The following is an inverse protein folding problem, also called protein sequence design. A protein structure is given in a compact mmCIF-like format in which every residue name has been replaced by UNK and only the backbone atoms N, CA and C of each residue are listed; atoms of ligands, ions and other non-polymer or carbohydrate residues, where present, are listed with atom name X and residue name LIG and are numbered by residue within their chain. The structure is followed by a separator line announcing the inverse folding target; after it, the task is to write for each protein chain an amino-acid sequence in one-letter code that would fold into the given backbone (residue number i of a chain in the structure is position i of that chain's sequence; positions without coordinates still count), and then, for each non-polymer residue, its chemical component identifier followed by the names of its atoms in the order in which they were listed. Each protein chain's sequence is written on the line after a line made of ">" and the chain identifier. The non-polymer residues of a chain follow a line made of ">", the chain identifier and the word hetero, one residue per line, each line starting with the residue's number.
data_IF_485394411091
#
_entry.id   IF_485394411091
#
_cell.length_a   1.000
_cell.length_b   1.000
_cell.length_c   1.000
_cell.angle_alpha   90.00
_cell.angle_beta   90.00
_cell.angle_gamma   90.00
#
_symmetry.space_group_name_H-M   'P 1'
#
loop_
_entity.id
_entity.type
_entity.pdbx_description
1 polymer ?
#
# COMPACT_ATOMS: atom_id res chain seq x y z
N UNK A 1 -2.09 -11.97 -14.06
CA UNK A 1 -0.84 -11.46 -14.96
C UNK A 1 0.06 -12.08 -14.63
N UNK A 2 0.71 -12.63 -15.63
CA UNK A 2 1.80 -12.99 -15.17
C UNK A 2 3.23 -12.53 -15.40
N UNK A 3 2.92 -11.38 -15.98
CA UNK A 3 3.90 -10.30 -16.49
C UNK A 3 3.14 -8.82 -16.24
N UNK A 4 3.99 -8.01 -15.10
CA UNK A 4 3.86 -6.58 -15.51
C UNK A 4 4.65 -5.54 -15.72
N UNK A 5 6.41 -6.65 -16.46
CA UNK A 5 7.25 -5.63 -17.07
C UNK A 5 8.04 -7.00 -17.76
N UNK A 6 9.16 -6.78 -18.82
CA UNK A 6 9.32 -7.77 -19.54
C UNK A 6 10.47 -8.97 -18.68
N UNK A 7 10.66 -8.17 -17.53
CA UNK A 7 11.83 -8.73 -17.01
C UNK A 7 10.87 -10.05 -15.92
N UNK A 8 10.04 -9.95 -15.87
CA UNK A 8 9.21 -10.98 -14.99
C UNK A 8 8.64 -12.33 -16.33
N UNK A 9 9.07 -12.64 -17.64
CA UNK A 9 9.10 -12.90 -18.38
C UNK A 9 10.22 -14.07 -18.22
N UNK A 10 11.44 -13.81 -17.89
CA UNK A 10 12.66 -14.26 -17.79
C UNK A 10 12.54 -15.57 -17.48
N UNK A 11 11.51 -16.31 -16.37
CA UNK A 11 11.78 -17.52 -16.44
C UNK A 11 10.80 -18.36 -17.47
N UNK A 12 10.33 -17.80 -18.39
CA UNK A 12 9.33 -18.16 -19.00
C UNK A 12 10.07 -18.55 -20.77
N UNK A 13 10.90 -19.63 -20.30
CA UNK A 13 12.07 -20.12 -21.54
C UNK A 13 10.93 -20.27 -22.45
N UNK A 14 9.84 -21.41 -22.23
CA UNK A 14 9.00 -22.39 -23.00
C UNK A 14 8.23 -21.48 -23.95
N UNK A 15 8.50 -20.38 -23.48
CA UNK A 15 7.41 -19.39 -24.93
C UNK A 15 8.16 -19.04 -25.86
N UNK A 16 9.46 -19.50 -25.97
CA UNK A 16 10.06 -19.29 -27.61
C UNK A 16 10.41 -17.84 -27.74
N UNK A 17 10.74 -17.02 -26.76
CA UNK A 17 10.47 -15.28 -27.50
C UNK A 17 12.08 -15.33 -27.65
N UNK A 18 12.99 -15.87 -27.20
CA UNK A 18 14.40 -15.45 -27.27
C UNK A 18 15.12 -17.08 -27.19
N UNK A 19 16.41 -17.17 -27.56
CA UNK A 19 17.21 -18.45 -28.38
C UNK A 19 17.25 -18.29 -29.22
N UNK A 20 17.74 -19.65 -29.26
CA UNK A 20 18.19 -20.31 -31.41
C UNK A 20 17.05 -20.18 -31.37
N UNK A 21 17.20 -19.46 -33.42
CA UNK A 21 15.81 -19.59 -34.11
C UNK A 21 14.63 -18.82 -33.52
N UNK A 22 15.38 -17.83 -32.80
CA UNK A 22 14.28 -16.43 -33.10
C UNK A 22 15.18 -15.27 -33.31
N UNK A 23 14.25 -14.19 -33.09
CA UNK A 23 14.10 -12.60 -32.96
C UNK A 23 15.52 -12.26 -32.35
N UNK A 24 15.96 -13.03 -31.14
CA UNK A 24 16.96 -12.34 -29.92
C UNK A 24 17.74 -13.68 -29.07
N UNK A 25 18.68 -14.50 -30.24
CA UNK A 25 19.21 -15.40 -30.20
C UNK A 25 20.62 -15.54 -28.93
N UNK A 26 20.60 -14.21 -28.68
CA UNK A 26 21.77 -14.12 -27.50
C UNK A 26 20.68 -14.71 -25.94
N UNK A 27 19.36 -14.62 -25.88
CA UNK A 27 19.11 -15.23 -25.15
C UNK A 27 17.88 -13.87 -24.51
N UNK A 28 17.43 -13.79 -23.10
CA UNK A 28 16.76 -13.45 -22.43
C UNK A 28 17.16 -11.79 -22.40
N UNK A 29 18.48 -11.61 -21.75
CA UNK A 29 19.08 -10.04 -21.54
C UNK A 29 18.88 -9.35 -22.98
N UNK A 30 19.02 -10.06 -24.30
CA UNK A 30 19.04 -9.13 -25.54
C UNK A 30 17.30 -8.85 -25.88
N UNK A 31 16.17 -9.92 -25.54
CA UNK A 31 14.94 -10.05 -25.60
C UNK A 31 14.26 -9.16 -24.97
N UNK A 32 15.41 -8.62 -23.43
CA UNK A 32 14.44 -7.26 -22.35
C UNK A 32 14.64 -6.00 -22.52
N UNK A 33 16.37 -6.17 -23.07
CA UNK A 33 16.94 -4.75 -23.57
C UNK A 33 15.74 -4.53 -24.92
N UNK A 34 15.70 -5.13 -25.84
CA UNK A 34 15.14 -4.36 -27.19
C UNK A 34 13.80 -4.01 -26.78
N UNK A 35 13.13 -4.79 -26.33
CA UNK A 35 11.32 -4.69 -25.79
C UNK A 35 11.23 -3.44 -24.95
N UNK A 36 12.32 -3.38 -23.78
CA UNK A 36 12.27 -2.03 -22.67
C UNK A 36 12.41 -0.84 -23.50
N UNK A 37 13.00 -0.83 -24.48
CA UNK A 37 13.57 0.60 -25.17
C UNK A 37 12.25 0.56 -26.25
N UNK A 38 11.84 -0.78 -27.25
CA UNK A 38 10.87 -0.24 -27.66
C UNK A 38 9.10 -0.08 -26.51
N UNK A 39 9.14 -0.17 -25.52
CA UNK A 39 8.32 0.41 -24.46
C UNK A 39 7.29 -0.57 -24.65
N UNK A 40 6.03 0.12 -24.28
CA UNK A 40 4.45 -0.22 -24.55
C UNK A 40 3.95 -0.66 -25.71
N UNK A 41 4.30 -0.48 -27.16
CA UNK A 41 4.02 -1.00 -28.30
C UNK A 41 4.86 -2.52 -28.80
N UNK A 42 6.24 -2.25 -28.25
CA UNK A 42 6.85 -3.21 -27.87
C UNK A 42 6.25 -4.50 -27.42
N UNK A 43 5.95 -4.01 -26.05
CA UNK A 43 4.92 -5.17 -25.08
C UNK A 43 3.87 -5.37 -26.34
N UNK A 44 3.40 -5.15 -26.78
CA UNK A 44 1.81 -5.48 -27.55
C UNK A 44 1.94 -6.19 -28.50
N UNK A 45 3.36 -5.71 -29.40
CA UNK A 45 3.14 -6.51 -30.39
C UNK A 45 3.80 -8.13 -30.00
N UNK A 46 4.90 -8.30 -28.64
CA UNK A 46 5.28 -9.85 -28.64
C UNK A 46 3.97 -10.45 -27.60
N UNK A 47 2.17 -9.96 -26.94
CA UNK A 47 1.70 -10.44 -26.40
C UNK A 47 0.32 -10.88 -27.84
N UNK A 48 0.66 -10.02 -29.01
CA UNK A 48 -0.33 -9.95 -30.19
C UNK A 48 0.48 -11.77 -30.61
N UNK A 49 1.98 -11.41 -30.54
CA UNK A 49 2.07 -13.01 -31.47
C UNK A 49 2.51 -14.24 -30.53
N UNK A 50 2.43 -13.65 -29.44
CA UNK A 50 2.25 -14.80 -28.32
C UNK A 50 0.77 -15.57 -28.38
N UNK A 51 -0.64 -14.75 -28.59
CA UNK A 51 -1.63 -15.06 -28.83
C UNK A 51 -1.93 -15.88 -30.55
N UNK A 52 -1.17 -15.03 -31.50
CA UNK A 52 -1.00 -15.89 -32.65
C UNK A 52 -0.46 -17.19 -32.67
N UNK A 53 0.75 -18.01 -32.01
CA UNK A 53 1.28 -19.07 -31.86
C UNK A 53 0.10 -19.26 -30.79
N UNK A 54 -0.72 -18.96 -30.02
CA UNK A 54 -1.52 -20.08 -29.15
C UNK A 54 -1.06 -20.35 -28.24
N UNK A 55 -0.33 -19.18 -27.25
CA UNK A 55 0.90 -19.52 -26.41
C UNK A 55 0.63 -18.73 -25.15
N UNK A 56 -0.61 -17.80 -25.48
CA UNK A 56 -0.85 -16.74 -24.16
C UNK A 56 -2.68 -16.45 -24.71
N UNK A 57 -3.76 -16.81 -23.65
CA UNK A 57 -4.82 -16.55 -23.77
C UNK A 57 -4.86 -15.55 -22.90
N UNK A 58 -5.79 -14.23 -23.36
CA UNK A 58 -6.59 -13.35 -22.86
C UNK A 58 -7.67 -12.85 -23.28
N UNK A 59 -8.59 -13.21 -22.30
CA UNK A 59 -9.93 -12.74 -22.64
C UNK A 59 -10.46 -11.39 -21.63
N UNK A 60 -11.18 -10.82 -22.29
CA UNK A 60 -11.28 -9.48 -21.26
C UNK A 60 -13.21 -10.00 -21.11
N UNK A 61 -13.60 -10.30 -19.64
CA UNK A 61 -14.84 -9.84 -19.75
C UNK A 61 -15.30 -8.48 -20.02
N UNK A 62 -16.71 -9.34 -20.60
CA UNK A 62 -17.75 -7.52 -20.75
C UNK A 62 -18.07 -7.02 -19.34
N UNK A 63 -17.62 -5.57 -19.64
CA UNK A 63 -18.43 -4.84 -19.13
C UNK A 63 -20.03 -4.30 -19.63
N UNK A 64 -20.41 -4.79 -19.94
CA UNK A 64 -21.92 -4.65 -20.73
C UNK A 64 -22.84 -5.82 -19.57
N UNK A 65 -24.38 -5.50 -19.94
CA UNK A 65 -25.08 -6.33 -19.80
C UNK A 65 -24.75 -8.15 -19.50
N UNK A 66 -24.79 -8.72 -18.49
CA UNK A 66 -24.93 -10.12 -18.67
C UNK A 66 -26.53 -10.48 -19.00
N UNK A 67 -26.31 -10.93 -19.67
CA UNK A 67 -27.47 -11.51 -20.68
C UNK A 67 -28.15 -12.60 -19.39
N UNK A 68 -27.58 -13.22 -18.56
CA UNK A 68 -28.66 -14.50 -17.84
C UNK A 68 -29.04 -13.15 -16.55
N UNK A 69 -28.69 -12.30 -15.85
CA UNK A 69 -29.00 -11.74 -15.29
C UNK A 69 -29.54 -10.40 -15.02
N UNK A 70 -29.27 -9.59 -16.58
CA UNK A 70 -29.85 -8.32 -16.89
C UNK A 70 -29.65 -7.28 -16.46
N UNK A 71 -28.39 -7.53 -15.80
CA UNK A 71 -27.34 -6.44 -15.21
C UNK A 71 -26.16 -6.33 -16.07
N UNK A 72 -25.56 -4.62 -15.85
CA UNK A 72 -24.37 -4.27 -16.21
C UNK A 72 -23.28 -4.66 -15.23
N UNK A 73 -22.13 -4.38 -15.34
CA UNK A 73 -21.52 -3.53 -14.31
C UNK A 73 -21.61 -2.50 -14.20
N UNK A 74 -21.75 -1.90 -12.88
CA UNK A 74 -21.64 -0.15 -13.08
C UNK A 74 -20.53 0.32 -11.81
N UNK A 75 -20.16 1.88 -12.62
CA UNK A 75 -19.37 2.74 -12.05
C UNK A 75 -19.99 3.99 -11.62
N UNK A 76 -19.59 3.72 -10.26
CA UNK A 76 -20.20 4.89 -9.28
C UNK A 76 -19.44 5.68 -8.64
N UNK A 77 -19.04 6.96 -8.85
CA UNK A 77 -18.53 7.94 -8.04
C UNK A 77 -18.97 8.39 -6.52
N UNK A 78 -17.92 8.83 -5.65
CA UNK A 78 -18.57 9.67 -4.38
C UNK A 78 -17.63 10.39 -3.92
N UNK A 79 -18.15 11.31 -3.39
CA UNK A 79 -17.34 12.93 -3.02
C UNK A 79 -17.24 12.50 -1.74
N UNK A 80 -15.99 12.76 -1.13
CA UNK A 80 -16.08 12.91 0.94
C UNK A 80 -15.65 14.27 0.43
N UNK A 81 -16.39 15.47 0.98
CA UNK A 81 -16.08 16.23 1.05
C UNK A 81 -15.18 16.65 2.77
N UNK A 82 -14.08 17.03 2.85
CA UNK A 82 -13.15 17.50 4.23
C UNK A 82 -14.31 18.63 5.15
N UNK A 83 -14.56 18.18 6.20
CA UNK A 83 -14.66 18.83 6.95
C UNK A 83 -13.90 19.86 7.89
N UNK A 84 -14.09 20.80 8.02
CA UNK A 84 -13.11 21.95 8.87
C UNK A 84 -12.77 21.56 9.87
N UNK A 85 -12.27 20.20 10.40
CA UNK A 85 -11.29 19.74 10.94
C UNK A 85 -10.50 18.87 10.55
N UNK A 86 -11.26 18.50 9.67
CA UNK A 86 -9.93 17.18 8.90
C UNK A 86 -8.95 17.71 7.73
N UNK A 87 -9.41 19.28 7.46
CA UNK A 87 -8.91 20.21 6.64
C UNK A 87 -7.43 20.78 7.58
N UNK A 88 -7.93 21.65 8.56
CA UNK A 88 -7.43 21.94 9.44
C UNK A 88 -6.08 20.87 9.71
N UNK A 89 -6.66 19.40 10.19
CA UNK A 89 -5.61 18.54 9.95
C UNK A 89 -4.46 18.23 9.20
N UNK A 90 -5.43 17.95 7.77
CA UNK A 90 -4.49 17.95 6.52
C UNK A 90 -3.76 19.23 6.82
N UNK A 91 -3.86 20.85 6.60
CA UNK A 91 -2.94 21.66 7.02
C UNK A 91 -1.34 21.22 7.68
N UNK A 92 -2.30 21.19 9.12
CA UNK A 92 -1.15 21.29 9.84
C UNK A 92 -0.45 20.21 9.35
N UNK A 93 -0.57 18.94 8.80
CA UNK A 93 0.34 17.61 8.35
C UNK A 93 1.07 18.25 7.27
N UNK A 94 0.29 18.85 6.02
CA UNK A 94 1.34 20.00 5.25
C UNK A 94 2.49 20.16 6.19
N UNK A 95 2.38 21.43 6.42
CA UNK A 95 2.83 22.15 7.42
C UNK A 95 4.37 21.84 8.28
N UNK A 96 4.39 20.52 8.60
CA UNK A 96 4.57 19.60 9.55
C UNK A 96 5.45 18.93 8.50
N UNK A 97 5.38 18.30 7.29
CA UNK A 97 6.13 17.77 6.19
C UNK A 97 6.78 18.55 5.79
N UNK A 98 6.43 20.18 5.69
CA UNK A 98 7.75 21.35 5.25
C UNK A 98 8.19 21.90 6.05
N UNK A 99 8.12 21.53 7.41
CA UNK A 99 9.28 21.96 8.31
C UNK A 99 10.28 21.16 8.09
N UNK A 100 9.81 19.43 8.17
CA UNK A 100 10.58 18.07 8.18
C UNK A 100 11.65 18.55 6.65
N UNK A 101 11.17 19.19 5.37
CA UNK A 101 11.86 18.86 4.16
C UNK A 101 12.95 20.31 4.57
N UNK A 102 12.26 21.05 4.88
CA UNK A 102 13.73 22.23 5.49
C UNK A 102 14.66 22.26 6.28
N UNK A 103 14.11 21.51 7.35
CA UNK A 103 15.11 20.73 8.34
C UNK A 103 16.21 20.00 7.64
N UNK A 104 15.52 18.88 7.21
CA UNK A 104 16.90 18.00 6.39
C UNK A 104 17.12 18.74 5.44
N UNK A 105 17.12 19.36 4.64
CA UNK A 105 17.87 20.04 3.68
C UNK A 105 19.63 20.90 4.62
N UNK A 106 18.64 21.49 5.47
CA UNK A 106 19.79 22.49 6.29
C UNK A 106 20.67 21.53 7.36
N UNK A 107 20.09 20.13 7.91
CA UNK A 107 20.95 19.01 8.28
C UNK A 107 21.83 18.68 7.80
N UNK A 108 21.40 18.75 6.07
CA UNK A 108 22.61 17.85 5.20
C UNK A 108 23.51 19.10 4.71
N UNK A 109 23.47 20.49 4.90
CA UNK A 109 24.20 21.59 4.77
C UNK A 109 25.54 21.66 5.80
N UNK A 110 24.59 21.04 7.05
CA UNK A 110 25.41 21.46 8.47
C UNK A 110 26.47 20.61 8.90
N UNK A 111 26.02 18.72 8.15
CA UNK A 111 26.76 17.98 7.65
C UNK A 111 28.06 17.19 6.72
N UNK A 112 27.91 18.76 6.11
CA UNK A 112 28.46 18.64 4.43
C UNK A 112 28.26 17.19 3.94
N UNK A 113 27.05 17.23 3.72
CA UNK A 113 26.70 15.58 3.29
C UNK A 113 26.84 15.68 1.74
N UNK A 114 27.41 14.90 0.74
CA UNK A 114 27.60 14.82 -0.86
C UNK A 114 26.36 14.30 -1.32
N UNK A 115 26.53 14.54 -2.59
CA UNK A 115 25.15 14.07 -3.67
C UNK A 115 24.53 12.93 -2.96
N UNK A 116 24.72 11.83 -3.18
CA UNK A 116 24.30 10.77 -3.10
C UNK A 116 23.92 10.31 -1.70
N UNK A 117 24.08 10.92 -0.76
CA UNK A 117 23.57 11.37 0.79
C UNK A 117 22.36 12.10 0.94
N UNK A 118 22.61 12.98 0.25
CA UNK A 118 21.41 14.23 0.02
C UNK A 118 20.34 13.25 -1.21
N UNK A 119 20.56 12.69 -2.32
CA UNK A 119 19.47 12.00 -3.09
C UNK A 119 18.59 11.00 -2.02
N UNK A 120 19.53 10.37 -1.38
CA UNK A 120 19.16 9.39 -0.61
C UNK A 120 18.08 10.00 0.31
N UNK A 121 18.40 10.77 1.14
CA UNK A 121 18.05 11.53 2.27
C UNK A 121 16.26 12.07 1.62
N UNK A 122 16.18 12.69 0.16
CA UNK A 122 15.56 13.28 -0.37
C UNK A 122 14.34 11.84 -1.26
N UNK A 123 15.05 10.90 -1.49
CA UNK A 123 13.63 10.04 -2.03
C UNK A 123 13.46 9.39 -0.90
N UNK A 124 13.85 8.96 0.06
CA UNK A 124 13.34 8.89 1.38
C UNK A 124 12.18 9.55 2.00
N UNK A 125 12.48 10.79 1.88
CA UNK A 125 11.13 11.94 2.41
C UNK A 125 10.15 11.67 1.21
N UNK A 126 10.16 11.88 0.12
CA UNK A 126 9.08 11.50 -0.68
C UNK A 126 7.93 10.64 -0.50
N UNK A 127 9.12 9.15 -0.67
CA UNK A 127 8.25 8.12 -0.40
C UNK A 127 7.63 7.77 0.98
N UNK A 128 8.09 8.18 2.12
CA UNK A 128 7.05 8.50 3.33
C UNK A 128 6.17 9.46 3.65
N UNK A 129 6.40 10.74 3.07
CA UNK A 129 5.37 11.85 1.99
C UNK A 129 4.30 11.31 2.25
N UNK A 130 4.38 10.43 0.58
CA UNK A 130 3.04 9.77 -0.24
C UNK A 130 2.67 9.00 0.84
N UNK A 131 3.14 8.40 1.63
CA UNK A 131 2.58 7.15 1.94
C UNK A 131 1.58 7.65 3.20
N UNK A 132 2.33 8.76 3.80
CA UNK A 132 1.61 9.72 5.01
C UNK A 132 0.13 10.21 4.22
N UNK A 133 0.53 10.42 3.82
CA UNK A 133 -0.82 11.70 3.00
C UNK A 133 -1.64 10.52 2.15
N UNK A 134 -1.67 9.57 1.55
CA UNK A 134 -2.74 8.62 1.41
C UNK A 134 -3.48 8.04 2.48
N UNK A 135 -2.76 7.80 3.75
CA UNK A 135 -3.52 7.09 4.83
C UNK A 135 -3.87 7.71 5.17
N UNK A 136 -3.76 9.23 5.27
CA UNK A 136 -4.42 10.42 6.18
C UNK A 136 -5.71 10.64 5.16
N UNK A 137 -5.21 10.62 4.09
CA UNK A 137 -7.12 10.94 2.96
C UNK A 137 -8.01 10.08 2.72
N UNK A 138 -7.32 8.71 3.43
CA UNK A 138 -7.93 7.41 3.07
C UNK A 138 -8.61 7.19 4.74
N UNK A 139 -8.29 7.80 5.22
CA UNK A 139 -8.97 7.73 7.19
C UNK A 139 -9.58 9.20 7.22
N UNK A 140 -9.84 9.67 6.54
CA UNK A 140 -10.58 11.08 6.25
C UNK A 140 -12.06 10.68 5.77
N UNK A 141 -11.59 9.50 4.91
CA UNK A 141 -12.87 9.21 4.08
C UNK A 141 -13.70 7.84 4.58
N UNK A 142 -13.05 7.61 5.80
CA UNK A 142 -13.77 6.21 6.55
C UNK A 142 -15.39 6.78 7.07
N UNK A 143 -15.71 7.72 7.36
CA UNK A 143 -16.93 8.13 7.31
C UNK A 143 -18.20 7.81 6.13
N UNK A 144 -17.86 8.32 5.22
CA UNK A 144 -18.20 7.66 3.40
C UNK A 144 -18.23 6.56 3.38
N UNK A 145 -17.23 5.74 3.43
CA UNK A 145 -16.67 4.15 3.34
C UNK A 145 -17.99 3.33 4.11
N UNK A 146 -18.37 4.12 5.72
CA UNK A 146 -18.88 3.59 6.46
C UNK A 146 -20.09 3.37 6.13
N UNK A 147 -20.56 4.59 5.82
CA UNK A 147 -22.30 5.09 5.17
C UNK A 147 -22.67 3.83 3.98
N UNK A 148 -21.72 3.82 2.54
CA UNK A 148 -21.61 3.21 1.71
C UNK A 148 -22.02 1.70 1.88
N UNK A 149 -20.75 1.28 2.86
CA UNK A 149 -21.23 -0.38 3.15
C UNK A 149 -22.15 -0.45 3.94
N UNK A 150 -23.08 0.84 4.70
CA UNK A 150 -24.37 0.11 5.53
C UNK A 150 -25.14 0.22 4.74
N UNK A 151 -25.16 1.33 3.41
CA UNK A 151 -26.35 1.53 2.42
C UNK A 151 -26.54 0.21 1.70
N UNK A 152 -25.12 -0.22 0.95
CA UNK A 152 -25.09 -2.04 0.41
C UNK A 152 -25.49 -2.52 1.23
N UNK A 153 -24.92 -3.34 2.26
CA UNK A 153 -25.85 -4.12 3.73
C UNK A 153 -27.23 -4.14 3.30
N UNK A 154 -27.83 -3.17 3.32
CA UNK A 154 -29.46 -2.66 3.53
C UNK A 154 -29.60 -3.19 2.27
N UNK A 155 -29.36 -3.40 0.93
CA UNK A 155 -29.64 -3.41 -0.36
C UNK A 155 -29.52 -4.75 -0.74
N UNK A 156 -28.90 -5.45 0.37
CA UNK A 156 -28.82 -7.35 0.21
C UNK A 156 -27.62 -7.29 -0.43
N UNK A 157 -26.69 -6.67 -0.77
CA UNK A 157 -25.20 -6.27 -1.51
C UNK A 157 -24.60 -6.74 -0.22
N UNK A 158 -22.62 -7.60 -1.22
CA UNK A 158 -22.28 -7.97 0.04
C UNK A 158 -20.92 -7.12 -0.67
N UNK A 159 -20.07 -6.34 0.24
CA UNK A 159 -18.82 -5.27 0.00
C UNK A 159 -17.55 -5.96 -0.02
N UNK A 160 -16.93 -5.46 -1.04
CA UNK A 160 -15.48 -5.64 -0.82
C UNK A 160 -14.47 -4.17 -1.02
N UNK A 161 -13.87 -4.03 0.14
CA UNK A 161 -12.98 -2.65 0.06
C UNK A 161 -11.74 -2.98 0.28
N UNK A 162 -10.93 -2.07 -1.44
CA UNK A 162 -9.69 -2.42 -1.51
C UNK A 162 -9.05 -1.47 -0.62
N UNK A 163 -7.88 -1.85 0.00
CA UNK A 163 -6.79 -0.58 0.46
C UNK A 163 -5.55 -0.71 -0.10
N UNK A 164 -4.73 0.23 0.00
CA UNK A 164 -3.21 -0.42 -0.25
C UNK A 164 -2.35 -0.59 0.59
N UNK A 165 -2.33 0.13 1.71
CA UNK A 165 -1.55 -0.50 3.03
C UNK A 165 -2.07 -0.83 4.05
N UNK A 166 -1.82 -1.65 4.70
CA UNK A 166 -2.21 -2.16 6.33
C UNK A 166 -1.57 -1.92 7.76
N UNK A 167 -1.16 -0.57 7.86
CA UNK A 167 -0.02 -0.21 8.83
C UNK A 167 0.92 -0.91 9.41
N UNK A 168 1.50 -2.72 9.20
CA UNK A 168 1.31 -3.59 10.44
C UNK A 168 3.08 -3.50 10.24
N UNK A 169 3.80 -3.17 9.51
CA UNK A 169 5.06 -3.14 9.78
C UNK A 169 5.58 -1.89 10.55
N UNK A 170 4.84 -0.63 10.62
CA UNK A 170 4.76 0.43 11.74
C UNK A 170 4.22 0.36 12.83
N UNK A 171 2.88 -0.51 12.51
CA UNK A 171 2.84 -0.73 14.33
C UNK A 171 3.49 -2.11 15.16
N UNK A 172 3.76 -2.49 14.39
CA UNK A 172 4.61 -3.83 14.56
C UNK A 172 6.51 -3.45 15.18
N UNK A 173 6.98 -2.08 14.78
CA UNK A 173 8.21 -1.47 15.08
C UNK A 173 7.73 -0.45 16.28
N UNK A 174 6.78 -0.30 16.42
CA UNK A 174 6.31 0.43 17.43
C UNK A 174 5.90 0.14 18.56
N UNK A 175 5.49 -0.95 18.81
CA UNK A 175 5.46 -2.12 19.79
C UNK A 175 6.53 -2.50 20.19
N UNK A 176 7.40 -3.23 19.43
CA UNK A 176 8.96 -3.64 19.64
C UNK A 176 9.65 -3.22 20.44
N UNK A 177 9.41 -1.53 20.21
CA UNK A 177 10.23 -0.23 20.57
C UNK A 177 9.72 0.02 22.14
N UNK A 178 8.22 0.42 21.94
CA UNK A 178 7.47 0.19 23.39
C UNK A 178 7.87 -0.89 24.36
N UNK A 179 7.96 -2.04 23.97
CA UNK A 179 8.67 -3.02 24.81
C UNK A 179 10.15 -3.04 25.38
N UNK A 180 10.76 -2.40 24.52
CA UNK A 180 12.06 -2.22 25.25
C UNK A 180 12.11 -1.04 26.22
N UNK A 181 10.64 -0.04 26.10
CA UNK A 181 11.32 1.18 26.53
C UNK A 181 10.06 1.17 28.01
N UNK A 182 9.41 0.07 28.00
CA UNK A 182 8.53 -0.70 28.68
C UNK A 182 6.90 0.50 29.13
N UNK A 183 6.99 1.21 27.98
CA UNK A 183 5.80 1.99 27.28
C UNK A 183 4.43 1.21 27.50
N UNK A 184 3.02 1.26 27.78
CA UNK A 184 2.07 0.65 27.86
C UNK A 184 1.58 0.98 26.03
N UNK A 185 0.89 0.34 25.67
CA UNK A 185 0.22 0.22 24.36
C UNK A 185 -0.95 1.08 23.87
N UNK A 186 -1.27 1.53 24.83
CA UNK A 186 -2.27 2.92 25.06
C UNK A 186 -1.89 4.33 25.01
N UNK A 187 -0.88 4.06 24.85
CA UNK A 187 0.45 5.22 25.27
C UNK A 187 1.18 6.30 23.84
N UNK A 188 0.75 4.10 22.70
CA UNK A 188 1.64 4.48 21.36
C UNK A 188 0.45 5.08 20.32
N UNK A 189 0.79 5.93 19.84
CA UNK A 189 0.91 6.57 18.27
C UNK A 189 0.46 5.27 17.09
N UNK A 190 -0.31 5.11 16.55
CA UNK A 190 -1.05 3.97 15.57
C UNK A 190 -0.89 5.03 14.42
N UNK A 191 -1.28 6.39 14.37
CA UNK A 191 -1.47 7.04 13.33
C UNK A 191 -0.78 7.49 12.29
N UNK A 192 -0.80 8.39 10.78
CA UNK A 192 -0.20 8.95 9.76
C UNK A 192 0.77 9.26 10.52
N UNK A 193 0.67 10.17 11.95
CA UNK A 193 2.02 11.29 12.42
C UNK A 193 3.00 10.02 12.56
N UNK A 194 2.70 9.19 12.88
CA UNK A 194 4.05 8.09 13.61
C UNK A 194 5.03 7.88 12.76
N UNK A 195 4.71 8.00 10.69
CA UNK A 195 5.42 8.01 9.69
C UNK A 195 5.95 8.86 9.23
N UNK A 196 5.87 10.45 10.00
CA UNK A 196 6.24 11.35 9.51
C UNK A 196 7.30 11.69 11.14
N UNK A 197 7.27 11.09 12.15
CA UNK A 197 7.82 10.93 13.65
C UNK A 197 9.10 10.14 13.36
N UNK A 198 8.97 9.22 12.64
CA UNK A 198 9.86 7.85 12.36
C UNK A 198 10.77 8.01 11.36
N UNK A 199 10.25 8.93 10.16
CA UNK A 199 11.08 9.84 9.12
C UNK A 199 12.37 10.43 9.51
N UNK A 200 11.85 11.32 10.85
CA UNK A 200 12.38 12.18 11.37
C UNK A 200 13.96 11.51 12.74
N UNK A 201 13.33 10.58 12.93
CA UNK A 201 14.00 9.60 14.06
C UNK A 201 15.41 9.40 13.75
N UNK A 202 14.81 8.32 12.37
CA UNK A 202 15.48 7.44 11.76
C UNK A 202 16.52 7.54 10.74
N UNK A 203 15.91 8.59 9.58
CA UNK A 203 16.61 8.97 8.71
C UNK A 203 16.97 10.52 8.67
N UNK A 204 16.57 11.10 9.65
CA UNK A 204 17.60 12.79 9.75
C UNK A 204 18.53 12.61 9.75
N UNK A 205 19.54 13.08 8.86
CA UNK A 205 21.04 13.74 8.49
C UNK A 205 21.72 14.27 9.71
N UNK A 206 22.40 13.14 10.67
CA UNK A 206 22.98 13.70 11.75
C UNK A 206 24.55 13.54 11.36
N UNK A 207 25.06 12.33 10.58
CA UNK A 207 26.76 12.05 10.35
C UNK A 207 27.06 13.17 8.99
N UNK A 208 28.85 13.72 10.43
CA UNK A 208 29.31 14.51 9.58
C UNK A 208 29.70 14.02 8.22
N UNK A 209 30.28 14.62 6.98
CA UNK A 209 31.10 13.95 6.40
C UNK A 209 32.47 15.20 5.90
N UNK A 210 32.98 14.76 5.66
CA UNK A 210 34.22 15.47 4.94
C UNK A 210 34.55 15.42 3.58
N UNK A 211 35.29 16.38 2.30
CA UNK A 211 35.71 16.05 1.38
C UNK A 211 37.01 15.35 1.28
N UNK A 212 36.99 14.22 0.64
CA UNK A 212 38.63 13.93 0.40
C UNK A 212 38.63 13.63 -1.17
N UNK A 213 39.64 14.08 -2.06
CA UNK A 213 40.56 13.83 -3.06
C UNK A 213 40.81 12.50 -3.38
N UNK A 214 39.96 11.54 -4.20
CA UNK A 214 40.79 10.36 -4.29
C UNK A 214 42.06 10.92 -5.41
N UNK A 215 42.77 10.31 -4.78
CA UNK A 215 44.40 10.18 -5.34
C UNK A 215 44.22 9.68 -6.89
N UNK A 216 43.76 8.84 -7.54
CA UNK A 216 43.74 7.80 -8.48
C UNK A 216 43.07 8.60 -10.12
N UNK A 217 41.90 8.90 -9.34
CA UNK A 217 40.85 9.72 -10.34
C UNK A 217 40.45 11.31 -10.09
N UNK A 218 41.27 12.01 -9.37
CA UNK A 218 40.68 13.33 -9.00
C UNK A 218 39.95 13.91 -8.29
N UNK A 219 38.80 13.09 -8.13
CA UNK A 219 37.20 13.24 -8.05
C UNK A 219 37.05 13.65 -6.71
N UNK A 220 36.78 14.83 -6.69
CA UNK A 220 36.32 15.16 -4.88
C UNK A 220 35.02 14.10 -4.61
N UNK A 221 35.47 13.23 -3.34
CA UNK A 221 34.63 12.53 -2.69
C UNK A 221 34.10 12.93 -1.14
N UNK A 222 32.81 12.56 -0.61
CA UNK A 222 32.45 13.01 0.52
C UNK A 222 32.22 11.51 1.10
N UNK A 223 33.33 11.36 2.47
CA UNK A 223 33.45 10.15 3.00
C UNK A 223 33.39 10.99 4.64
N UNK A 224 32.40 10.22 5.09
CA UNK A 224 31.89 10.11 6.98
C UNK A 224 33.09 9.89 7.77
N UNK A 225 32.59 11.17 8.32
CA UNK A 225 33.68 11.23 9.33
C UNK A 225 33.36 10.44 10.60
N UNK A 226 34.89 9.30 10.79
CA UNK A 226 34.55 8.46 12.02
C UNK A 226 35.57 9.07 13.41
N UNK A 227 34.86 8.70 14.23
CA UNK A 227 35.41 8.69 15.86
C UNK A 227 36.56 7.85 16.06
N UNK A 228 37.36 7.53 16.66
CA UNK A 228 38.61 6.77 17.39
C UNK A 228 37.60 4.96 17.35
N UNK A 229 36.66 4.84 17.66
CA UNK A 229 36.34 3.94 18.11
C UNK A 229 35.65 2.93 16.31
N UNK A 230 35.60 4.43 15.34
CA UNK A 230 34.97 3.91 13.99
C UNK A 230 33.59 4.34 14.06
N UNK A 231 32.93 4.75 14.84
CA UNK A 231 31.59 5.68 14.48
C UNK A 231 31.55 6.50 13.97
N UNK A 232 30.48 6.96 12.99
CA UNK A 232 30.19 8.33 12.62
C UNK A 232 30.18 8.80 13.26
N UNK A 233 30.84 10.08 13.34
CA UNK A 233 30.82 11.64 14.36
C UNK A 233 29.45 12.49 13.79
N UNK A 234 28.80 13.04 15.07
CA UNK A 234 27.40 13.40 14.30
C UNK A 234 27.69 15.01 14.72
N UNK A 235 26.62 15.61 13.89
CA UNK A 235 26.71 17.11 14.24
C UNK A 235 25.41 17.56 15.34
N UNK A 236 26.16 18.23 16.27
CA UNK A 236 25.13 18.53 17.74
C UNK A 236 23.98 19.37 17.10
N UNK A 237 24.65 20.46 16.23
CA UNK A 237 23.53 21.57 15.84
C UNK A 237 22.28 20.48 14.86
N UNK A 238 22.49 19.53 14.02
CA UNK A 238 21.66 18.89 13.57
C UNK A 238 21.27 17.50 14.58
N UNK A 239 21.51 17.21 15.33
CA UNK A 239 20.70 16.48 16.47
C UNK A 239 19.87 17.41 17.35
N UNK A 240 20.10 18.63 17.72
CA UNK A 240 19.55 19.37 17.91
C UNK A 240 17.96 20.16 17.24
N UNK A 241 18.62 19.82 16.17
CA UNK A 241 17.36 20.04 15.10
C UNK A 241 16.40 19.02 15.05
N UNK A 242 16.36 17.67 15.27
CA UNK A 242 15.76 16.76 15.33
C UNK A 242 15.41 16.39 15.97
N UNK A 243 15.76 16.93 17.12
CA UNK A 243 14.62 17.05 18.60
C UNK A 243 13.84 18.16 18.71
N UNK A 244 13.84 19.27 18.15
CA UNK A 244 13.10 20.53 18.40
C UNK A 244 11.78 20.31 17.50
N UNK A 245 12.10 19.57 16.03
CA UNK A 245 11.22 19.02 14.98
C UNK A 245 10.57 17.91 15.49
N UNK A 246 11.02 16.53 16.07
CA UNK A 246 10.43 15.79 17.16
C UNK A 246 9.57 16.41 18.18
N UNK A 247 9.65 17.23 19.13
CA UNK A 247 8.36 18.13 19.60
C UNK A 247 7.27 18.81 18.98
N UNK A 248 7.70 19.52 18.20
CA UNK A 248 6.75 20.16 17.11
C UNK A 248 5.86 19.06 16.69
N UNK A 249 6.43 17.91 16.41
CA UNK A 249 5.98 16.85 15.41
C UNK A 249 4.86 16.03 16.50
N UNK A 250 5.45 15.99 17.75
CA UNK A 250 4.41 15.15 18.87
C UNK A 250 3.04 15.99 18.90
N UNK A 251 2.34 17.17 18.31
CA UNK A 251 1.11 17.63 19.17
C UNK A 251 0.60 17.65 17.69
N UNK A 252 0.66 17.05 16.60
CA UNK A 252 -0.14 16.72 15.44
C UNK A 252 -1.24 16.01 15.59
N UNK A 253 -2.67 16.54 15.66
CA UNK A 253 -3.82 15.71 15.67
C UNK A 253 -3.89 14.63 14.15
N UNK A 254 -4.41 13.39 14.04
CA UNK A 254 -4.59 12.83 13.09
C UNK A 254 -5.40 11.26 13.45
N UNK A 255 -6.77 11.12 12.49
CA UNK A 255 -6.98 9.85 12.66
C UNK A 255 -6.58 8.45 12.91
N UNK A 256 -6.80 7.88 13.33
CA UNK A 256 -6.34 6.20 13.39
C UNK A 256 -6.27 5.90 11.85
N UNK A 257 -5.41 4.68 11.21
CA UNK A 257 -5.38 3.73 10.42
C UNK A 257 -6.73 3.37 9.60
N UNK A 258 -7.18 3.51 8.40
CA UNK A 258 -8.55 3.08 7.76
C UNK A 258 -8.75 1.87 8.26
N UNK A 259 -7.99 0.86 8.07
CA UNK A 259 -8.45 -0.17 8.50
C UNK A 259 -8.82 -0.47 9.67
N UNK A 260 -8.71 0.10 10.81
CA UNK A 260 -8.56 -0.21 12.23
C UNK A 260 -9.65 0.11 12.25
N UNK A 261 -10.01 1.48 11.71
CA UNK A 261 -11.33 1.94 12.30
C UNK A 261 -12.48 1.41 11.19
N UNK A 262 -12.50 0.95 10.26
CA UNK A 262 -12.99 -0.08 9.42
C UNK A 262 -13.74 -1.13 10.31
N UNK A 263 -12.55 -1.97 10.82
CA UNK A 263 -12.75 -3.09 11.73
C UNK A 263 -12.95 -3.33 12.77
N UNK A 264 -12.89 -2.03 13.74
CA UNK A 264 -13.55 -1.18 14.71
C UNK A 264 -14.89 -1.34 15.03
N UNK A 265 -15.27 -0.33 13.75
CA UNK A 265 -16.75 -0.15 13.83
C UNK A 265 -17.73 -1.44 13.44
N UNK A 266 -17.15 -2.17 12.20
CA UNK A 266 -18.29 -3.19 11.99
C UNK A 266 -17.83 -4.26 12.90
N UNK A 267 -16.96 -4.58 13.42
CA UNK A 267 -16.98 -6.29 14.31
C UNK A 267 -16.09 -6.70 13.46
N UNK A 268 -15.14 -7.64 13.96
CA UNK A 268 -14.12 -8.77 13.54
C UNK A 268 -14.97 -10.08 13.00
N UNK A 269 -15.63 -9.64 13.71
CA UNK A 269 -16.80 -11.34 13.19
C UNK A 269 -17.86 -10.90 12.01
N UNK A 270 -17.92 -9.42 11.75
CA UNK A 270 -18.49 -9.09 10.53
C UNK A 270 -17.59 -8.90 9.13
N UNK A 271 -16.52 -8.54 9.61
CA UNK A 271 -15.33 -8.50 8.27
C UNK A 271 -14.72 -9.76 8.28
N UNK A 272 -14.25 -9.68 6.74
CA UNK A 272 -13.33 -11.05 6.47
C UNK A 272 -12.03 -9.86 6.23
N UNK A 273 -11.77 -10.18 7.13
CA UNK A 273 -9.97 -9.24 6.20
C UNK A 273 -8.88 -10.36 5.63
N UNK A 274 -8.61 -9.60 4.96
CA UNK A 274 -7.35 -10.23 3.41
C UNK A 274 -6.60 -9.42 2.99
N UNK A 275 -5.84 -9.29 4.32
CA UNK A 275 -4.76 -8.87 4.41
C UNK A 275 -3.57 -9.30 5.09
N UNK A 276 -2.09 -9.16 4.85
CA UNK A 276 -0.45 -9.38 5.14
C UNK A 276 -0.77 -9.60 6.56
N UNK A 277 -1.06 -8.37 7.19
CA UNK A 277 -1.10 -8.53 8.58
C UNK A 277 -1.50 -9.43 9.80
N UNK A 278 -0.79 -9.84 10.57
CA UNK A 278 -0.14 -10.93 11.41
C UNK A 278 -1.23 -10.87 12.53
N UNK A 279 -1.35 -9.47 13.23
CA UNK A 279 -1.73 -8.62 14.39
C UNK A 279 -2.34 -7.24 14.01
N UNK A 280 -3.25 -7.33 14.65
CA UNK A 280 -4.26 -5.96 14.27
C UNK A 280 -4.65 -4.98 15.91
N UNK A 281 -4.89 -4.14 15.85
CA UNK A 281 -5.42 -3.06 16.95
C UNK A 281 -6.40 -3.18 17.07
N UNK A 282 -7.72 -3.61 17.97
CA UNK A 282 -8.63 -3.91 19.00
C UNK A 282 -8.72 -2.79 19.99
N UNK A 283 -9.94 -2.05 19.43
CA UNK A 283 -10.29 -1.58 20.80
C UNK A 283 -11.73 -2.03 21.53
N UNK A 284 -11.08 -2.67 22.69
CA UNK A 284 -11.88 -3.41 23.69
C UNK A 284 -13.52 -2.93 23.79
N UNK A 285 -14.38 -2.96 24.51
CA UNK A 285 -15.51 -2.68 25.40
C UNK A 285 -14.94 -1.57 26.55
N UNK A 286 -14.14 -1.75 27.29
CA UNK A 286 -13.57 -1.07 28.21
C UNK A 286 -12.63 0.95 27.22
N UNK A 287 -12.91 0.23 26.32
CA UNK A 287 -12.27 1.67 25.04
C UNK A 287 -10.08 1.19 24.90
N UNK A 288 -10.01 0.34 25.56
CA UNK A 288 -8.95 0.25 25.66
C UNK A 288 -8.10 -0.33 24.84
N UNK A 289 -6.87 0.33 24.04
CA UNK A 289 -6.35 -0.17 22.69
C UNK A 289 -5.33 -1.74 22.93
N UNK A 290 -5.54 -2.86 22.59
CA UNK A 290 -5.18 -3.99 21.86
C UNK A 290 -4.59 -4.27 21.17
N UNK A 291 -2.98 -4.76 21.39
CA UNK A 291 -2.46 -5.54 19.83
C UNK A 291 -2.60 -7.17 20.05
N UNK A 292 -3.91 -7.74 19.35
CA UNK A 292 -3.82 -8.85 18.95
C UNK A 292 -3.30 -9.48 18.10
N UNK A 293 -2.90 -10.81 17.92
CA UNK A 293 -2.85 -11.61 16.68
C UNK A 293 -3.98 -11.83 16.21
N UNK A 294 -4.06 -12.06 14.97
CA UNK A 294 -4.89 -12.38 14.22
C UNK A 294 -4.94 -14.12 14.29
N UNK A 295 -5.75 -14.83 15.49
CA UNK A 295 -6.00 -15.72 15.76
C UNK A 295 -7.31 -16.14 15.68
N UNK A 296 -7.81 -17.08 14.93
CA UNK A 296 -9.10 -18.30 14.47
C UNK A 296 -8.84 -19.45 15.24
N UNK A 297 -9.99 -19.97 16.42
CA UNK A 297 -10.05 -21.06 16.86
C UNK A 297 -9.76 -21.99 16.01
N UNK A 298 -8.81 -23.33 16.21
CA UNK A 298 -8.75 -24.30 15.21
C UNK A 298 -8.13 -23.91 13.43
N UNK A 299 -7.64 -22.37 13.40
CA UNK A 299 -7.31 -22.11 12.19
C UNK A 299 -5.84 -22.12 12.15
N UNK A 300 -5.17 -22.18 11.52
CA UNK A 300 -3.64 -22.16 10.72
C UNK A 300 -3.24 -20.66 10.70
N UNK A 301 -2.16 -19.81 11.37
CA UNK A 301 -2.42 -18.70 10.56
C UNK A 301 -1.68 -18.61 9.43
N UNK A 302 -1.38 -19.14 8.40
CA UNK A 302 -0.92 -19.60 7.22
C UNK A 302 -2.43 -19.62 6.32
N UNK A 303 -3.10 -20.08 7.11
CA UNK A 303 -4.42 -20.45 6.60
C UNK A 303 -5.69 -19.38 6.91
N UNK A 304 -5.35 -18.31 7.87
CA UNK A 304 -6.48 -17.38 8.07
C UNK A 304 -6.81 -16.70 6.85
N UNK A 305 -6.13 -16.01 6.10
CA UNK A 305 -7.10 -15.38 5.01
C UNK A 305 -7.61 -16.62 3.70
N UNK A 306 -7.32 -17.45 3.73
CA UNK A 306 -8.48 -18.74 2.94
C UNK A 306 -9.16 -18.51 4.14
N UNK A 307 -9.46 -18.65 5.10
CA UNK A 307 -10.44 -18.75 6.31
C UNK A 307 -11.35 -18.06 5.76
N UNK A 308 -10.70 -16.35 6.58
CA UNK A 308 -11.50 -15.15 5.99
C UNK A 308 -12.44 -15.22 4.42
N UNK A 309 -11.68 -15.66 3.46
CA UNK A 309 -12.41 -16.19 2.10
C UNK A 309 -13.40 -16.57 2.14
N UNK A 310 -13.26 -17.64 2.52
CA UNK A 310 -14.23 -18.88 2.51
C UNK A 310 -15.25 -18.55 3.65
N UNK A 311 -15.10 -17.49 4.46
CA UNK A 311 -16.59 -16.79 5.61
C UNK A 311 -17.32 -16.10 4.63
N UNK A 312 -16.44 -15.01 3.53
CA UNK A 312 -16.98 -14.17 2.63
C UNK A 312 -17.66 -14.76 1.59
N UNK A 313 -17.30 -15.83 1.24
CA UNK A 313 -17.76 -16.47 -0.20
C UNK A 313 -19.27 -17.58 0.11
N UNK A 314 -18.91 -17.85 1.53
CA UNK A 314 -20.39 -18.72 1.83
C UNK A 314 -21.86 -17.79 2.48
N UNK A 315 -20.88 -16.52 2.86
CA UNK A 315 -22.01 -15.35 3.05
C UNK A 315 -22.05 -15.21 4.80
N UNK A 316 -20.82 -15.67 5.52
CA UNK A 316 -20.47 -15.48 6.83
C UNK A 316 -20.80 -14.75 7.39
N UNK A 317 -19.64 -13.82 6.36
CA UNK A 317 -19.21 -12.12 6.22
C UNK A 317 -19.71 -11.83 5.42
N UNK A 318 -20.04 -10.37 5.44
CA UNK A 318 -20.74 -9.84 3.68
C UNK A 318 -19.51 -8.46 3.74
N UNK A 319 -18.99 -8.57 4.45
CA UNK A 319 -17.97 -7.41 4.56
C UNK A 319 -16.49 -7.97 4.04
N UNK A 320 -15.38 -7.52 2.81
CA UNK A 320 -14.44 -7.67 2.98
C UNK A 320 -13.03 -6.94 2.64
N UNK A 321 -12.45 -7.20 3.96
CA UNK A 321 -11.02 -5.50 3.25
C UNK A 321 -9.99 -6.40 2.80
N UNK A 322 -9.52 -6.11 1.43
CA UNK A 322 -8.39 -6.46 1.37
C UNK A 322 -7.14 -5.71 0.64
N UNK A 323 -6.09 -6.21 1.06
CA UNK A 323 -4.83 -5.55 0.63
C UNK A 323 -4.19 -6.26 -0.52
N UNK A 324 -3.22 -5.04 -1.52
CA UNK A 324 -2.67 -5.77 -2.80
C UNK A 324 -1.89 -6.63 -2.39
N UNK A 325 -1.30 -7.20 -1.43
CA UNK A 325 -0.10 -8.16 -1.23
C UNK A 325 -0.91 -9.22 -0.53
N UNK A 326 -1.86 -9.66 0.09
CA UNK A 326 -2.58 -10.54 0.35
C UNK A 326 -3.59 -11.21 -0.31
N UNK A 327 -3.98 -10.76 -1.24
CA UNK A 327 -5.22 -11.18 -2.73
C UNK A 327 -5.08 -11.03 -3.62
N UNK A 328 -3.41 -11.38 -4.18
CA UNK A 328 -3.01 -11.94 -5.48
C UNK A 328 -3.49 -13.60 -5.48
N UNK A 329 -3.84 -13.49 -6.49
CA UNK A 329 -4.89 -14.86 -7.16
C UNK A 329 -6.03 -15.18 -6.60
N UNK A 330 -6.74 -14.26 -5.55
CA UNK A 330 -7.99 -14.79 -4.75
C UNK A 330 -9.22 -14.07 -5.70
N UNK A 331 -10.24 -15.08 -5.69
CA UNK A 331 -11.55 -14.46 -6.45
C UNK A 331 -12.43 -13.84 -5.82
N UNK A 332 -13.08 -12.90 -5.54
CA UNK A 332 -14.27 -12.69 -4.86
C UNK A 332 -15.62 -12.56 -5.01
N UNK A 333 -15.54 -12.43 -6.45
CA UNK A 333 -17.33 -12.51 -7.38
C UNK A 333 -18.41 -13.43 -6.72
N UNK A 334 -19.50 -12.41 -7.54
CA UNK A 334 -20.52 -13.53 -7.00
C UNK A 334 -20.69 -14.57 -7.18
N UNK A 335 -19.71 -16.22 -7.39
CA UNK A 335 -19.29 -16.76 -8.61
C UNK A 335 -20.53 -18.11 -7.95
N UNK A 336 -21.04 -18.69 -9.01
CA UNK A 336 -22.07 -20.02 -9.30
C UNK A 336 -21.67 -21.08 -8.15
N UNK A 337 -20.55 -20.89 -7.70
CA UNK A 337 -20.09 -22.30 -7.23
C UNK A 337 -19.85 -22.10 -5.47
N UNK A 338 -20.25 -21.08 -5.29
CA UNK A 338 -20.20 -20.33 -3.85
C UNK A 338 -21.36 -19.96 -3.15
N UNK A 339 -21.35 -19.92 -2.03
CA UNK A 339 -22.80 -19.59 -1.30
C UNK A 339 -23.10 -18.24 -1.25
N UNK A 340 -22.53 -17.54 -1.34
CA UNK A 340 -22.91 -15.95 -1.23
C UNK A 340 -23.14 -15.61 -2.40
N UNK A 341 -24.63 -15.41 -3.15
CA UNK A 341 -24.61 -15.14 -4.57
C UNK A 341 -25.49 -13.61 -4.64
N UNK A 342 -24.82 -13.33 -3.27
CA UNK A 342 -25.65 -11.41 -3.07
C UNK A 342 -24.58 -10.81 -4.33
N UNK A 343 -24.66 -9.64 -5.07
CA UNK A 343 -24.26 -8.42 -5.51
C UNK A 343 -22.87 -7.88 -4.70
N UNK A 344 -21.76 -7.81 -5.91
CA UNK A 344 -20.95 -6.92 -4.92
C UNK A 344 -20.61 -5.57 -5.21
N UNK A 345 -20.81 -4.74 -3.81
CA UNK A 345 -20.01 -3.92 -4.07
C UNK A 345 -18.44 -3.57 -4.00
N UNK A 346 -18.13 -3.27 -4.79
CA UNK A 346 -16.37 -3.26 -4.86
C UNK A 346 -16.05 -1.72 -4.58
N UNK A 347 -15.96 -1.28 -3.17
CA UNK A 347 -15.37 0.45 -3.01
C UNK A 347 -13.84 0.01 -3.06
N UNK A 348 -13.35 1.21 -4.16
CA UNK A 348 -11.97 1.58 -4.04
C UNK A 348 -11.79 2.27 -3.25
N UNK A 349 -11.18 2.35 -2.00
CA UNK A 349 -11.11 3.30 -1.15
C UNK A 349 -9.34 3.88 -1.21
N UNK A 350 -8.60 3.70 -2.34
CA UNK A 350 -7.53 4.24 -2.77
C UNK A 350 -7.58 3.69 -4.50
N UNK A 351 -7.26 4.50 -4.59
CA UNK A 351 -6.63 4.63 -6.66
C UNK A 351 -5.60 3.86 -6.63
N UNK A 352 -5.33 2.71 -7.25
CA UNK A 352 -4.15 2.40 -7.72
C UNK A 352 -3.27 3.21 -8.25
N UNK A 353 -2.12 3.09 -8.53
CA UNK A 353 -0.93 4.32 -8.64
C UNK A 353 -1.04 3.75 -10.20
N UNK A 354 -1.60 3.07 -11.23
CA UNK A 354 -1.68 2.67 -12.28
C UNK A 354 -3.06 2.39 -12.98
N UNK A 355 -3.80 2.60 -13.73
CA UNK A 355 -5.06 1.61 -14.30
C UNK A 355 -5.03 0.40 -14.77
N UNK A 356 -3.85 -0.15 -14.93
CA UNK A 356 -4.11 -1.82 -15.29
C UNK A 356 -3.93 -2.68 -13.57
N UNK A 357 -3.18 -1.98 -12.68
CA UNK A 357 -3.14 -2.29 -11.48
C UNK A 357 -4.58 -2.13 -11.02
N UNK A 358 -5.56 -1.02 -11.05
CA UNK A 358 -7.01 -0.68 -10.69
C UNK A 358 -7.96 -1.79 -11.55
N UNK A 359 -7.89 -2.14 -12.48
CA UNK A 359 -8.38 -3.45 -13.39
C UNK A 359 -8.09 -4.65 -12.87
N UNK A 360 -7.38 -4.93 -12.68
CA UNK A 360 -6.53 -6.43 -11.75
C UNK A 360 -7.18 -6.37 -10.16
N UNK A 361 -7.73 -5.39 -9.46
CA UNK A 361 -7.87 -5.27 -8.86
C UNK A 361 -9.41 -5.56 -8.73
N UNK A 362 -10.18 -4.93 -9.96
CA UNK A 362 -11.63 -4.85 -9.93
C UNK A 362 -11.90 -6.38 -10.61
N UNK A 363 -10.95 -6.80 -11.31
CA UNK A 363 -10.65 -8.49 -11.46
C UNK A 363 -11.25 -9.32 -11.02
N UNK A 364 -10.71 -8.59 -9.41
CA UNK A 364 -11.57 -9.85 -8.10
C UNK A 364 -13.05 -9.84 -7.76
N UNK A 365 -13.57 -9.11 -8.15
CA UNK A 365 -15.27 -9.30 -8.07
C UNK A 365 -15.93 -9.32 -9.19
N UNK A 366 -14.94 -9.13 -10.56
CA UNK A 366 -15.49 -9.45 -12.35
C UNK A 366 -14.75 -10.62 -13.04
N UNK A 367 -15.46 -11.66 -12.29
CA UNK A 367 -15.00 -12.70 -13.12
C UNK A 367 -16.26 -14.04 -14.04
N UNK A 368 -15.23 -14.69 -14.68
CA UNK A 368 -16.73 -15.66 -15.67
C UNK A 368 -17.44 -16.78 -14.40
N UNK A 369 -18.76 -17.13 -14.73
CA UNK A 369 -19.07 -17.81 -14.01
C UNK A 369 -19.83 -17.41 -12.74
N UNK A 370 -20.04 -15.87 -13.08
CA UNK A 370 -20.11 -14.92 -11.66
C UNK A 370 -22.11 -15.15 -12.09
N UNK A 371 -22.74 -14.78 -10.77
CA UNK A 371 -24.75 -14.87 -11.27
C UNK A 371 -25.12 -13.41 -11.13
N UNK A 372 -23.96 -12.43 -11.27
CA UNK A 372 -24.49 -10.90 -11.19
C UNK A 372 -22.60 -9.86 -10.84
N UNK A 373 -22.73 -9.12 -11.76
CA UNK A 373 -21.61 -8.07 -12.21
C UNK A 373 -21.87 -7.02 -11.20
N UNK A 374 -20.54 -6.84 -10.79
CA UNK A 374 -20.45 -6.21 -9.52
C UNK A 374 -20.80 -4.96 -10.01
N UNK A 375 -20.76 -3.96 -8.62
CA UNK A 375 -20.74 -2.30 -8.64
C UNK A 375 -19.43 -2.02 -8.31
N UNK A 376 -18.78 -1.02 -9.05
CA UNK A 376 -17.59 -0.27 -8.16
C UNK A 376 -18.19 1.44 -7.91
N UNK A 377 -17.49 1.45 -7.02
CA UNK A 377 -17.57 2.94 -6.14
C UNK A 377 -16.08 3.30 -6.12
N UNK A 378 -15.69 4.36 -6.71
CA UNK A 378 -14.64 5.48 -6.66
C UNK A 378 -15.01 6.10 -5.68
N UNK A 379 -14.13 6.10 -4.25
CA UNK A 379 -14.27 7.31 -3.46
C UNK A 379 -13.10 8.41 -3.50
N UNK A 380 -13.50 9.82 -3.65
CA UNK A 380 -12.60 10.69 -4.05
C UNK A 380 -12.70 11.40 -2.90
N UNK A 381 -11.95 12.64 -2.89
CA UNK A 381 -11.74 13.87 -1.43
C UNK A 381 -11.39 14.62 -2.54
N UNK A 382 -12.44 16.11 -1.73
CA UNK A 382 -12.49 17.51 -2.24
C UNK A 382 -12.76 18.39 -0.89
#
# INVERSE_FOLDING_TARGET
>A
TSAGEVRHLAYMSRLGLWGDGTNFPLGFEQFAEEIESGGVGALEMVCRDLKAMGRYLCGNLSMGTDPESGLAVEFREVTHWLTPAQRQMYDNMAQGWQEVFKNIHHALDLTNSGKATRATAVNQFWAEHQRCFRNLITAFKVPTLIREIENSLSRRESVVVSITGTGESQTKKQIERAADQEEAIDSLDFSPRETLTRLVANCFPTACFEERTNPYSGTVEHVSVLDPDGNPVESRAAIQLRSELMDKLSILEVPEHPLDQLVNYFGVENVAEMTGRKKRLIRTVSGTLEYRPRQLPGVPSKLINLHEKNTFQNGDKRIAIMSEVASTGDSLHAGRNVGNKQRRLHIAAELKWSADKQIQDFGRTHRTGQVAPPVYLLVFTE
#
